data_IF_457768191476
#
_entry.id   IF_457768191476
#
_cell.length_a   1.000
_cell.length_b   1.000
_cell.length_c   1.000
_cell.angle_alpha   90.00
_cell.angle_beta   90.00
_cell.angle_gamma   90.00
#
_symmetry.space_group_name_H-M   'P 1'
#
loop_
_entity.id
_entity.type
_entity.pdbx_description
1 polymer ?
#
# COMPACT_ATOMS: atom_id res chain seq x y z
N UNK A 1 67.11 -5.73 42.80
CA UNK A 1 67.28 -5.57 41.27
C UNK A 1 66.39 -6.69 40.57
N UNK A 2 64.82 -6.57 40.31
CA UNK A 2 64.06 -7.74 39.61
C UNK A 2 63.96 -7.34 38.37
N UNK A 3 64.09 -8.40 38.06
CA UNK A 3 63.91 -8.74 36.33
C UNK A 3 62.18 -8.63 35.72
N UNK A 4 61.93 -7.47 35.20
CA UNK A 4 60.61 -7.33 34.26
C UNK A 4 60.66 -8.36 33.34
N UNK A 5 59.87 -9.49 33.74
CA UNK A 5 59.74 -10.82 31.92
C UNK A 5 58.55 -9.59 31.34
N UNK A 6 58.81 -9.27 30.37
CA UNK A 6 58.12 -8.86 29.31
C UNK A 6 57.25 -9.91 28.38
N UNK A 7 55.85 -10.13 28.50
CA UNK A 7 54.84 -10.87 27.84
C UNK A 7 54.68 -10.31 26.64
N UNK A 8 55.60 -11.19 25.26
CA UNK A 8 55.33 -10.96 23.95
C UNK A 8 53.52 -11.51 23.66
N UNK A 9 52.57 -10.95 23.74
CA UNK A 9 51.48 -11.63 23.18
C UNK A 9 52.11 -12.20 21.32
N UNK A 10 52.24 -12.78 21.04
CA UNK A 10 51.81 -13.93 19.88
C UNK A 10 51.08 -13.55 19.12
N UNK A 11 50.35 -12.54 18.50
CA UNK A 11 48.98 -12.00 17.65
C UNK A 11 49.18 -13.24 16.32
N UNK A 12 48.17 -14.16 16.59
CA UNK A 12 47.91 -15.45 15.95
C UNK A 12 47.63 -14.33 14.29
N UNK A 13 48.49 -14.74 13.17
CA UNK A 13 48.30 -14.79 12.14
C UNK A 13 47.04 -15.74 11.62
N UNK A 14 46.20 -15.08 11.70
CA UNK A 14 44.88 -16.13 10.67
C UNK A 14 45.31 -16.04 9.32
N UNK A 15 45.42 -17.25 9.00
CA UNK A 15 45.52 -17.65 7.55
C UNK A 15 44.68 -17.38 6.84
N UNK A 16 44.83 -16.65 5.70
CA UNK A 16 44.22 -15.69 4.69
C UNK A 16 42.94 -16.97 4.22
N UNK A 17 43.01 -18.09 4.33
CA UNK A 17 42.41 -19.01 3.76
C UNK A 17 41.27 -19.22 4.69
N UNK A 18 41.22 -18.85 6.43
CA UNK A 18 39.95 -18.81 7.14
C UNK A 18 39.45 -17.34 6.61
N UNK A 19 39.67 -16.53 6.55
CA UNK A 19 38.99 -15.28 5.77
C UNK A 19 38.08 -15.07 4.91
N UNK A 20 38.96 -16.52 4.12
CA UNK A 20 38.11 -16.82 2.90
C UNK A 20 36.81 -17.54 2.75
N UNK A 21 37.17 -18.77 3.92
CA UNK A 21 36.40 -19.74 4.20
C UNK A 21 35.29 -18.86 4.74
N UNK A 22 35.40 -18.01 5.58
CA UNK A 22 34.07 -16.94 6.67
C UNK A 22 33.54 -15.81 5.40
N UNK A 23 34.25 -15.66 4.74
CA UNK A 23 33.53 -14.49 3.59
C UNK A 23 32.50 -15.70 2.57
N UNK A 24 33.07 -16.54 2.39
CA UNK A 24 32.01 -18.20 1.76
C UNK A 24 30.84 -18.11 2.45
N UNK A 25 31.29 -18.43 3.81
CA UNK A 25 30.31 -19.47 4.07
C UNK A 25 29.17 -17.86 4.73
N UNK A 26 29.93 -16.67 4.44
CA UNK A 26 28.95 -15.71 4.83
C UNK A 26 27.96 -15.57 3.54
N UNK A 27 28.55 -15.28 2.76
CA UNK A 27 28.04 -15.19 1.17
C UNK A 27 27.37 -16.20 1.05
N UNK A 28 27.21 -17.56 1.16
CA UNK A 28 26.42 -18.48 0.82
C UNK A 28 25.03 -18.65 2.20
N UNK A 29 25.61 -18.10 3.14
CA UNK A 29 24.38 -17.86 4.19
C UNK A 29 23.28 -16.88 3.86
N UNK A 30 23.92 -15.62 2.89
CA UNK A 30 22.78 -14.89 2.52
C UNK A 30 22.67 -14.59 1.54
N UNK A 31 23.40 -15.16 0.44
CA UNK A 31 22.80 -15.83 -0.86
C UNK A 31 21.77 -17.32 -0.70
N UNK A 32 21.42 -16.68 0.20
CA UNK A 32 19.82 -17.98 -0.04
C UNK A 32 18.96 -17.43 -1.48
N UNK A 33 18.69 -18.08 -2.60
CA UNK A 33 18.03 -17.36 -3.27
C UNK A 33 16.40 -17.53 -2.77
N UNK A 34 15.78 -16.17 -2.84
CA UNK A 34 14.88 -15.81 -2.00
C UNK A 34 13.74 -16.75 -2.48
N UNK A 35 14.00 -17.81 -1.45
CA UNK A 35 12.87 -19.14 -1.91
C UNK A 35 11.46 -18.41 -2.13
N UNK A 36 11.20 -17.28 -1.85
CA UNK A 36 9.51 -16.39 -1.42
C UNK A 36 9.57 -15.56 -2.54
N UNK A 37 10.83 -15.46 -3.44
CA UNK A 37 10.32 -14.46 -4.78
C UNK A 37 9.41 -15.09 -5.90
N UNK A 38 9.62 -16.27 -6.03
CA UNK A 38 8.38 -16.63 -7.13
C UNK A 38 7.10 -16.56 -6.41
N UNK A 39 6.78 -16.62 -5.21
CA UNK A 39 4.95 -16.58 -4.42
C UNK A 39 5.06 -14.72 -4.70
N UNK A 40 5.67 -14.39 -4.39
CA UNK A 40 5.47 -12.83 -3.77
C UNK A 40 5.19 -12.08 -5.76
N UNK A 41 5.73 -12.96 -6.78
CA UNK A 41 5.75 -12.37 -8.01
C UNK A 41 4.42 -13.30 -8.32
N UNK A 42 4.15 -14.11 -7.80
CA UNK A 42 2.81 -14.39 -8.78
C UNK A 42 1.60 -13.66 -7.66
N UNK A 43 1.84 -13.34 -6.36
CA UNK A 43 1.15 -12.22 -6.04
C UNK A 43 0.43 -11.31 -6.29
N UNK A 44 1.70 -10.40 -6.74
CA UNK A 44 1.44 -9.26 -7.98
C UNK A 44 0.96 -9.76 -8.82
N UNK A 45 1.48 -10.73 -9.12
CA UNK A 45 0.17 -11.11 -10.89
C UNK A 45 -0.49 -11.25 -10.82
N UNK A 46 -1.38 -11.99 -9.39
CA UNK A 46 -2.99 -12.12 -9.28
C UNK A 46 -3.43 -10.76 -8.65
N UNK A 47 -2.85 -10.52 -7.87
CA UNK A 47 -3.50 -8.98 -7.66
C UNK A 47 -3.50 -7.56 -9.00
N UNK A 48 -2.59 -7.78 -10.04
CA UNK A 48 -2.77 -7.11 -11.32
C UNK A 48 -4.02 -7.64 -11.90
N UNK A 49 -4.58 -8.96 -12.39
CA UNK A 49 -5.41 -9.66 -12.74
C UNK A 49 -6.55 -9.03 -11.82
N UNK A 50 -6.67 -9.03 -10.69
CA UNK A 50 -7.93 -9.10 -9.62
C UNK A 50 -8.63 -7.60 -10.32
N UNK A 51 -7.28 -6.49 -10.54
CA UNK A 51 -7.22 -4.91 -10.63
C UNK A 51 -8.09 -5.28 -11.68
N UNK A 52 -7.84 -5.63 -12.62
CA UNK A 52 -8.23 -5.48 -14.38
C UNK A 52 -9.30 -6.05 -14.72
N UNK A 53 -9.62 -6.94 -13.82
CA UNK A 53 -11.31 -7.72 -13.58
C UNK A 53 -12.25 -6.72 -12.54
N UNK A 54 -11.44 -5.67 -11.84
CA UNK A 54 -12.85 -4.86 -10.94
C UNK A 54 -14.06 -4.34 -11.63
N UNK A 55 -15.01 -5.12 -10.75
CA UNK A 55 -16.56 -4.71 -11.44
C UNK A 55 -16.94 -3.44 -11.84
N UNK A 56 -17.77 -3.52 -12.64
CA UNK A 56 -18.16 -2.32 -13.37
C UNK A 56 -19.32 -1.70 -12.88
N UNK A 57 -20.06 -2.64 -12.58
CA UNK A 57 -21.50 -3.22 -11.37
C UNK A 57 -21.09 -3.57 -10.01
N UNK A 58 -21.84 -2.70 -8.62
CA UNK A 58 -21.30 -2.92 -7.46
C UNK A 58 -22.87 -3.11 -7.07
N UNK A 59 -23.55 -4.00 -6.54
CA UNK A 59 -25.00 -3.66 -5.98
C UNK A 59 -25.99 -2.88 -7.04
N UNK A 60 -26.35 -1.08 -7.01
CA UNK A 60 -26.72 -0.06 -7.26
C UNK A 60 -25.68 0.86 -7.71
N UNK A 61 -24.40 0.51 -7.39
CA UNK A 61 -23.46 1.24 -7.97
C UNK A 61 -23.23 0.81 -9.97
N UNK A 62 -23.19 1.69 -10.70
CA UNK A 62 -22.47 1.97 -12.25
C UNK A 62 -21.30 2.68 -12.24
N UNK A 63 -19.91 2.01 -12.39
CA UNK A 63 -19.12 2.67 -12.55
C UNK A 63 -18.62 2.95 -14.39
N UNK A 64 -17.63 4.34 -14.42
CA UNK A 64 -17.12 4.43 -15.54
C UNK A 64 -15.92 4.75 -15.55
N UNK A 65 -15.10 4.34 -16.23
CA UNK A 65 -13.90 4.74 -15.80
C UNK A 65 -13.24 6.16 -16.13
N UNK A 66 -12.10 6.78 -15.49
CA UNK A 66 -11.94 8.03 -15.16
C UNK A 66 -10.26 7.91 -15.35
N UNK A 67 -9.82 8.61 -16.51
CA UNK A 67 -8.18 8.55 -17.29
C UNK A 67 -7.34 9.09 -15.86
N UNK A 68 -6.45 8.22 -15.49
CA UNK A 68 -5.16 9.13 -14.69
C UNK A 68 -4.29 10.12 -15.92
N UNK A 69 -3.91 11.09 -15.43
CA UNK A 69 -2.55 11.67 -15.87
C UNK A 69 -1.18 10.91 -16.46
N UNK A 70 -1.21 10.48 -17.45
CA UNK A 70 0.35 9.91 -17.74
C UNK A 70 1.33 10.26 -17.29
N UNK A 71 1.61 11.37 -16.51
CA UNK A 71 2.63 11.61 -15.48
C UNK A 71 2.30 10.68 -14.49
N UNK A 72 0.82 11.09 -13.75
CA UNK A 72 0.43 10.19 -12.50
C UNK A 72 1.37 8.65 -12.39
N UNK A 73 1.14 8.25 -14.00
CA UNK A 73 1.32 6.17 -14.60
C UNK A 73 2.72 6.32 -14.26
N UNK A 74 3.34 7.48 -15.08
CA UNK A 74 4.91 7.38 -14.95
C UNK A 74 5.83 7.21 -13.75
N UNK A 75 5.32 8.09 -12.61
CA UNK A 75 5.90 8.32 -11.24
C UNK A 75 5.55 7.12 -10.36
N UNK A 76 4.24 6.70 -10.21
CA UNK A 76 3.44 5.72 -9.48
C UNK A 76 4.06 4.32 -10.12
N UNK A 77 4.15 4.06 -11.55
CA UNK A 77 4.35 2.47 -11.63
C UNK A 77 3.65 1.89 -10.86
N UNK A 78 2.30 1.97 -10.81
CA UNK A 78 1.92 0.77 -10.43
C UNK A 78 1.82 -0.99 -11.20
N UNK A 79 1.77 -1.95 -10.25
CA UNK A 79 1.73 -3.05 -10.66
C UNK A 79 -0.14 -3.26 -11.01
N UNK A 80 -0.92 -2.58 -10.64
CA UNK A 80 -1.90 -2.63 -11.21
C UNK A 80 -3.09 -1.36 -10.44
N UNK A 81 -3.96 -0.52 -11.32
CA UNK A 81 -4.25 0.44 -10.80
C UNK A 81 -6.70 0.46 -11.39
N UNK A 82 -7.06 0.89 -10.16
CA UNK A 82 -8.42 1.25 -10.71
C UNK A 82 -8.43 2.36 -10.63
N UNK A 83 -9.37 3.54 -11.78
CA UNK A 83 -9.91 4.76 -11.57
C UNK A 83 -11.14 4.09 -12.19
N UNK A 84 -12.03 4.84 -11.14
CA UNK A 84 -13.59 4.60 -11.74
C UNK A 84 -14.52 5.11 -10.93
N UNK A 85 -15.60 6.14 -11.75
CA UNK A 85 -16.24 7.03 -11.18
C UNK A 85 -18.16 5.76 -10.97
N UNK A 86 -17.88 5.78 -9.82
CA UNK A 86 -19.00 5.37 -9.64
C UNK A 86 -20.46 6.31 -8.98
N UNK A 87 -21.68 5.85 -9.86
CA UNK A 87 -23.03 6.29 -9.58
C UNK A 87 -24.26 5.48 -10.02
N UNK A 88 -24.82 5.96 -8.92
CA UNK A 88 -26.19 5.16 -8.15
C UNK A 88 -27.69 5.81 -9.23
N UNK A 89 -28.44 4.98 -10.01
CA UNK A 89 -29.23 5.81 -10.67
C UNK A 89 -30.11 6.29 -10.15
N UNK A 90 -30.81 7.49 -9.88
CA UNK A 90 -31.41 8.71 -9.51
C UNK A 90 -30.57 9.30 -8.64
N UNK A 91 -29.69 8.94 -8.74
CA UNK A 91 -28.73 10.02 -7.12
C UNK A 91 -27.88 10.76 -8.14
N UNK A 92 -27.83 12.44 -7.86
CA UNK A 92 -27.29 13.17 -8.45
C UNK A 92 -25.60 13.17 -8.08
N UNK A 93 -25.32 12.65 -7.56
CA UNK A 93 -23.84 12.43 -6.74
C UNK A 93 -22.99 11.20 -7.21
N UNK A 94 -22.12 11.29 -7.17
CA UNK A 94 -21.02 10.33 -7.75
C UNK A 94 -19.84 9.75 -7.04
N UNK A 95 -19.21 9.20 -6.39
CA UNK A 95 -18.04 8.72 -5.72
C UNK A 95 -16.76 8.12 -6.77
N UNK A 96 -15.50 8.92 -7.02
CA UNK A 96 -14.46 8.27 -7.83
C UNK A 96 -13.90 7.63 -6.95
N UNK A 97 -13.68 5.95 -7.32
CA UNK A 97 -12.98 5.12 -6.37
C UNK A 97 -11.57 5.33 -7.30
N UNK A 98 -10.63 5.23 -6.28
CA UNK A 98 -9.25 5.22 -6.80
C UNK A 98 -8.74 3.81 -6.33
N UNK A 99 -7.89 2.74 -6.52
CA UNK A 99 -6.89 1.80 -6.13
C UNK A 99 -6.11 1.83 -7.03
N UNK A 100 -4.68 1.37 -6.25
CA UNK A 100 -3.61 1.81 -6.62
C UNK A 100 -2.74 0.67 -5.67
N UNK A 101 -2.13 -0.33 -6.57
CA UNK A 101 -1.05 -1.23 -5.82
C UNK A 101 0.35 -0.99 -6.65
N UNK A 102 1.16 -1.10 -5.50
CA UNK A 102 2.47 -1.04 -5.78
C UNK A 102 3.49 -2.09 -5.31
N UNK A 103 4.28 -2.79 -6.13
CA UNK A 103 4.93 -4.05 -5.59
C UNK A 103 5.89 -4.01 -4.33
N UNK A 104 6.19 -2.55 -4.31
CA UNK A 104 7.13 -2.24 -3.27
C UNK A 104 6.60 -0.96 -2.06
N UNK A 105 6.03 -1.42 -0.69
CA UNK A 105 5.55 -0.75 0.07
C UNK A 105 6.54 0.77 -0.13
N UNK A 106 7.47 1.35 -0.58
CA UNK A 106 8.12 2.59 -0.34
C UNK A 106 7.82 3.47 -2.28
N UNK A 107 7.50 2.76 -3.05
CA UNK A 107 6.69 3.62 -3.93
C UNK A 107 5.54 4.10 -3.59
N UNK A 108 4.59 3.60 -2.47
CA UNK A 108 3.47 4.39 -1.98
C UNK A 108 3.94 5.31 -1.42
N UNK A 109 5.03 5.56 -0.90
CA UNK A 109 5.48 6.85 0.14
C UNK A 109 5.28 8.28 -0.45
N UNK A 110 5.27 8.48 -1.63
CA UNK A 110 5.65 9.73 -1.80
C UNK A 110 4.10 9.72 -2.63
N UNK A 111 3.14 8.56 -2.53
CA UNK A 111 1.83 8.53 -3.38
C UNK A 111 0.27 8.60 -2.56
N UNK A 112 0.35 9.64 -1.74
CA UNK A 112 -0.84 9.47 -0.50
C UNK A 112 -1.67 11.14 -0.87
N UNK A 113 -2.57 10.90 -0.57
CA UNK A 113 -3.43 12.39 -0.62
C UNK A 113 -2.82 13.85 -0.28
N UNK A 114 -2.33 13.86 0.94
CA UNK A 114 -1.25 15.43 1.54
C UNK A 114 -0.18 15.62 0.36
N UNK A 115 -0.09 14.67 -0.21
CA UNK A 115 1.62 15.02 -1.57
C UNK A 115 0.52 14.80 -2.52
N UNK A 116 -0.07 14.09 -3.24
CA UNK A 116 -0.44 14.04 -4.89
C UNK A 116 -1.72 15.50 -4.73
N UNK A 117 -2.40 15.83 -4.01
CA UNK A 117 -3.53 16.36 -4.64
C UNK A 117 -2.71 18.24 -4.19
N UNK A 118 -1.79 18.37 -3.34
CA UNK A 118 -1.13 19.88 -3.10
C UNK A 118 -0.02 19.89 -4.91
N UNK A 119 0.12 18.91 -5.35
CA UNK A 119 0.75 18.79 -6.82
C UNK A 119 0.00 19.21 -7.66
N UNK A 120 -1.05 18.56 -7.73
CA UNK A 120 -2.34 19.00 -8.65
C UNK A 120 -3.12 20.41 -8.52
N UNK A 121 -2.47 21.20 -7.62
CA UNK A 121 -2.98 22.51 -7.54
C UNK A 121 -4.20 22.62 -6.62
N UNK A 122 -4.39 21.66 -5.59
CA UNK A 122 -5.56 22.04 -4.54
C UNK A 122 -4.20 22.32 -2.32
N UNK A 123 -5.31 22.97 -2.11
CA UNK A 123 -4.96 23.47 -0.90
C UNK A 123 -5.74 22.25 0.34
N UNK A 124 -4.51 21.83 0.85
CA UNK A 124 -5.44 20.97 2.37
C UNK A 124 -6.25 22.04 3.12
N UNK A 125 -7.28 21.72 3.61
CA UNK A 125 -8.05 22.20 4.46
C UNK A 125 -8.48 21.55 5.94
N UNK A 126 -8.04 20.37 5.96
CA UNK A 126 -7.85 19.54 7.06
C UNK A 126 -7.71 18.38 6.76
N UNK A 127 -7.81 17.43 7.95
CA UNK A 127 -7.84 16.20 7.58
C UNK A 127 -8.40 15.36 8.96
N UNK A 128 -8.68 14.32 9.06
CA UNK A 128 -9.08 13.58 10.22
C UNK A 128 -9.34 11.87 10.19
N UNK A 129 -9.27 11.16 11.26
CA UNK A 129 -9.81 9.54 11.22
C UNK A 129 -11.46 9.91 11.34
N UNK A 130 -11.95 9.29 10.18
CA UNK A 130 -13.12 8.49 10.28
C UNK A 130 -12.88 7.09 10.51
N UNK A 131 -14.79 6.35 11.02
CA UNK A 131 -14.59 5.22 10.29
C UNK A 131 -16.11 4.83 9.66
N UNK A 132 -15.81 3.73 8.89
CA UNK A 132 -16.19 3.46 7.36
C UNK A 132 -16.62 1.96 8.06
N UNK A 133 -17.71 2.06 7.42
CA UNK A 133 -18.13 0.28 7.59
C UNK A 133 -17.77 -0.55 6.28
N UNK A 134 -16.71 -1.40 6.49
CA UNK A 134 -16.68 -2.61 4.94
C UNK A 134 -17.02 -3.82 5.23
N UNK A 135 -17.73 -4.73 4.60
CA UNK A 135 -18.70 -5.49 5.46
C UNK A 135 -18.68 -5.70 6.33
N UNK A 136 -19.94 -4.59 7.29
CA UNK A 136 -20.00 -4.72 8.18
C UNK A 136 -19.20 -4.81 9.75
N UNK A 137 -17.79 -4.66 9.59
CA UNK A 137 -17.15 -4.36 10.32
C UNK A 137 -16.38 -2.94 9.96
N UNK A 138 -16.36 -2.25 11.47
CA UNK A 138 -16.25 -1.10 11.61
C UNK A 138 -14.54 -0.72 11.39
N UNK A 139 -14.18 -0.20 9.87
CA UNK A 139 -12.74 0.44 9.69
C UNK A 139 -12.04 1.64 10.14
N UNK A 140 -11.33 2.05 10.75
CA UNK A 140 -10.57 3.20 10.62
C UNK A 140 -9.96 3.50 9.17
N UNK A 141 -10.17 4.43 8.63
CA UNK A 141 -9.70 5.57 7.18
C UNK A 141 -9.62 6.98 7.79
N UNK A 142 -8.74 7.74 7.23
CA UNK A 142 -7.96 8.88 7.13
C UNK A 142 -9.19 9.73 5.94
N UNK A 143 -9.91 10.75 6.66
CA UNK A 143 -10.57 11.85 5.30
C UNK A 143 -9.39 13.39 5.52
N UNK A 144 -9.58 13.08 4.28
CA UNK A 144 -8.66 14.81 3.76
C UNK A 144 -9.88 15.42 3.27
N UNK A 145 -9.55 17.05 3.12
CA UNK A 145 -10.27 17.57 2.34
C UNK A 145 -9.26 18.70 1.66
N UNK A 146 -9.71 18.97 0.81
CA UNK A 146 -9.03 19.83 -0.68
C UNK A 146 -9.94 21.05 -0.90
N UNK A 147 -9.07 22.08 -1.34
CA UNK A 147 -9.88 22.94 -1.27
C UNK A 147 -8.83 23.88 -2.92
N UNK A 148 -9.20 24.08 -4.41
CA UNK A 148 -8.86 24.99 -4.99
C UNK A 148 -9.76 26.04 -5.61
N UNK A 149 -8.89 26.75 -6.35
CA UNK A 149 -9.35 27.95 -7.13
C UNK A 149 -9.46 27.56 -8.48
N UNK A 150 -10.88 27.46 -8.92
CA UNK A 150 -10.83 27.39 -10.69
C UNK A 150 -10.64 28.30 -11.61
N UNK A 151 -10.12 28.43 -13.05
CA UNK A 151 -9.85 29.20 -13.74
C UNK A 151 -11.15 30.26 -13.85
N UNK A 152 -12.19 30.19 -13.28
CA UNK A 152 -13.18 30.69 -13.26
C UNK A 152 -13.37 31.84 -12.16
N UNK A 153 -12.23 31.75 -11.01
CA UNK A 153 -12.30 32.22 -9.66
C UNK A 153 -13.32 31.39 -8.86
N UNK A 154 -14.22 30.54 -8.98
CA UNK A 154 -14.72 29.97 -7.88
C UNK A 154 -13.89 28.97 -6.78
N UNK A 155 -14.29 28.59 -5.94
CA UNK A 155 -13.96 27.73 -5.20
C UNK A 155 -14.70 26.01 -5.49
N UNK A 156 -13.36 24.78 -5.60
CA UNK A 156 -13.64 23.89 -5.62
C UNK A 156 -13.24 23.19 -4.87
N UNK A 157 -14.14 22.10 -4.14
CA UNK A 157 -14.03 21.28 -3.16
C UNK A 157 -13.93 19.86 -3.17
N UNK A 158 -13.07 19.05 -2.57
CA UNK A 158 -13.04 17.90 -2.49
C UNK A 158 -12.89 16.89 -1.10
N UNK A 159 -13.22 15.81 -1.25
CA UNK A 159 -13.32 15.29 0.13
C UNK A 159 -12.52 13.87 0.08
N UNK A 160 -11.59 13.60 0.61
CA UNK A 160 -10.83 11.99 -0.09
C UNK A 160 -10.43 11.05 0.95
N UNK A 161 -11.50 10.31 1.09
CA UNK A 161 -11.11 9.13 2.33
C UNK A 161 -10.50 8.35 1.40
N UNK A 162 -9.15 7.76 2.39
CA UNK A 162 -8.11 6.94 2.08
C UNK A 162 -7.78 5.97 3.27
N UNK A 163 -6.79 4.89 2.65
CA UNK A 163 -6.57 3.69 3.53
C UNK A 163 -5.83 2.66 3.01
N UNK A 164 -4.69 2.50 3.71
CA UNK A 164 -3.62 1.51 2.86
C UNK A 164 -3.95 0.08 3.36
N UNK A 165 -4.04 -1.26 2.16
CA UNK A 165 -3.96 -2.03 3.09
C UNK A 165 -2.27 -3.00 2.22
N UNK A 166 -2.15 -3.76 3.50
CA UNK A 166 -0.73 -4.40 3.23
C UNK A 166 -0.50 -5.69 3.59
N UNK A 167 0.07 -6.64 2.96
CA UNK A 167 0.07 -8.39 3.48
C UNK A 167 0.53 -8.38 4.46
N UNK A 168 -0.29 -9.08 5.73
CA UNK A 168 -0.04 -9.67 7.16
C UNK A 168 -0.21 -8.20 7.72
N UNK A 169 -0.08 -7.05 7.48
CA UNK A 169 -0.10 -6.01 8.33
C UNK A 169 -2.10 -5.67 8.83
N UNK A 170 -2.54 -5.60 7.36
CA UNK A 170 -3.89 -5.46 6.99
C UNK A 170 -4.02 -4.03 7.03
N UNK A 171 -5.36 -3.26 7.28
CA UNK A 171 -5.78 -1.85 6.62
C UNK A 171 -4.99 -0.54 7.83
N UNK A 172 -4.32 0.04 7.24
CA UNK A 172 -3.46 1.08 7.74
C UNK A 172 -3.96 2.41 7.44
N UNK A 173 -4.06 3.39 8.34
CA UNK A 173 -4.42 4.78 8.14
C UNK A 173 -3.23 5.83 8.09
N UNK A 174 -2.10 5.56 8.22
CA UNK A 174 -0.97 6.33 8.61
C UNK A 174 0.25 6.26 7.39
N UNK A 175 0.51 6.97 6.61
CA UNK A 175 1.95 6.92 6.24
C UNK A 175 3.29 6.58 7.29
N UNK A 176 3.01 6.40 8.73
CA UNK A 176 4.67 6.30 9.18
C UNK A 176 4.35 4.69 9.41
N UNK A 177 3.35 3.66 9.34
CA UNK A 177 2.91 2.55 9.36
C UNK A 177 3.81 1.98 7.88
N UNK A 178 3.47 2.66 6.79
CA UNK A 178 4.11 2.19 5.37
C UNK A 178 5.63 2.45 5.84
N UNK A 179 6.03 3.45 6.37
CA UNK A 179 7.55 3.39 6.35
C UNK A 179 8.17 2.19 7.43
N UNK A 180 7.51 2.13 8.16
CA UNK A 180 7.75 1.31 9.53
C UNK A 180 8.14 -0.09 8.69
N UNK A 181 7.09 -0.44 7.78
CA UNK A 181 7.02 -1.53 6.89
C UNK A 181 8.31 -1.96 5.96
N UNK A 182 8.19 0.02 5.26
CA UNK A 182 9.82 0.20 3.98
C UNK A 182 10.59 -0.38 5.24
N UNK A 183 10.99 -0.29 6.40
CA UNK A 183 12.30 0.00 7.43
C UNK A 183 12.27 -1.16 8.02
N UNK A 184 11.34 -2.52 7.84
CA UNK A 184 11.69 -3.53 8.05
C UNK A 184 12.39 -4.71 7.39
N UNK A 185 12.90 -4.25 5.98
CA UNK A 185 13.79 -4.72 4.95
C UNK A 185 13.04 -5.35 3.68
N UNK A 186 14.06 -5.63 2.66
CA UNK A 186 13.63 -5.79 1.80
C UNK A 186 12.45 -6.61 1.08
N UNK A 187 12.46 -7.87 2.16
CA UNK A 187 11.46 -8.65 1.89
C UNK A 187 10.15 -7.93 2.08
N UNK A 188 9.99 -8.08 3.33
CA UNK A 188 8.74 -7.28 3.73
C UNK A 188 8.24 -6.10 2.97
N UNK A 189 9.00 -5.29 2.42
CA UNK A 189 9.04 -4.31 1.23
C UNK A 189 8.32 -4.52 0.27
N UNK A 190 8.78 -5.63 -0.39
CA UNK A 190 8.34 -6.63 -1.60
C UNK A 190 7.16 -7.36 -1.77
N UNK A 191 6.52 -7.01 -0.52
CA UNK A 191 5.04 -7.55 -0.68
C UNK A 191 4.00 -7.06 -1.00
N UNK A 192 4.55 -5.55 -1.02
CA UNK A 192 3.93 -4.27 -2.03
C UNK A 192 2.58 -3.76 -0.71
N UNK A 193 1.86 -3.03 -1.22
CA UNK A 193 1.19 -2.62 -0.80
C UNK A 193 -0.24 -1.49 -1.88
N UNK A 194 -1.84 -1.92 -1.39
CA UNK A 194 -2.42 -1.03 -1.76
C UNK A 194 -3.09 0.02 -1.07
N UNK A 195 -3.41 0.99 -2.27
CA UNK A 195 -4.17 2.14 -1.52
C UNK A 195 -5.39 2.41 -2.06
N UNK A 196 -6.13 2.37 -1.31
CA UNK A 196 -7.85 2.61 -1.71
C UNK A 196 -8.38 3.94 -1.30
N UNK A 197 -8.97 4.93 -2.16
CA UNK A 197 -9.38 6.23 -2.19
C UNK A 197 -10.57 6.15 -2.74
N UNK A 198 -11.92 6.77 -1.95
CA UNK A 198 -12.89 7.52 -2.30
C UNK A 198 -12.86 8.70 -2.45
N UNK A 199 -13.26 9.43 -3.71
CA UNK A 199 -12.88 10.88 -3.99
C UNK A 199 -14.44 11.59 -4.21
N UNK A 200 -14.88 12.50 -2.91
CA UNK A 200 -16.11 13.03 -3.62
C UNK A 200 -15.83 14.30 -3.38
N UNK A 201 -16.67 15.09 -4.73
CA UNK A 201 -16.64 16.41 -5.28
C UNK A 201 -17.73 17.00 -4.19
N UNK A 202 -17.31 18.28 -4.30
CA UNK A 202 -17.94 19.26 -3.47
C UNK A 202 -17.96 19.58 -1.41
N UNK A 203 -18.31 20.73 -0.99
CA UNK A 203 -18.18 20.89 0.25
C UNK A 203 -19.34 19.64 1.13
N UNK A 204 -19.07 18.37 1.03
CA UNK A 204 -20.15 17.76 1.53
C UNK A 204 -20.24 17.52 3.10
N UNK A 205 -21.23 17.20 3.80
CA UNK A 205 -20.92 17.21 4.91
C UNK A 205 -20.53 15.38 5.64
N UNK A 206 -19.55 15.39 6.46
CA UNK A 206 -19.06 14.14 7.03
C UNK A 206 -19.98 13.03 7.21
N UNK A 207 -21.27 13.02 7.70
CA UNK A 207 -22.05 11.88 7.80
C UNK A 207 -22.55 11.42 6.70
N UNK A 208 -22.75 12.25 5.51
CA UNK A 208 -23.33 11.96 3.96
C UNK A 208 -21.71 11.36 3.60
N UNK A 209 -20.72 11.74 3.65
CA UNK A 209 -19.65 11.42 3.36
C UNK A 209 -19.09 9.94 3.62
N UNK A 210 -19.38 9.78 5.31
CA UNK A 210 -19.88 7.61 6.08
C UNK A 210 -20.80 7.16 4.97
N UNK A 211 -21.92 8.00 5.22
CA UNK A 211 -22.88 7.13 4.57
C UNK A 211 -22.56 6.72 2.91
N UNK A 212 -22.42 7.45 1.99
CA UNK A 212 -21.91 6.92 1.06
C UNK A 212 -20.76 6.13 0.65
N UNK A 213 -19.34 6.13 1.65
CA UNK A 213 -18.86 5.40 1.65
C UNK A 213 -18.98 4.06 2.28
N UNK A 214 -19.79 3.99 3.02
CA UNK A 214 -20.45 2.95 4.06
C UNK A 214 -21.13 1.87 2.59
N UNK A 215 -22.09 2.80 2.16
CA UNK A 215 -22.92 2.21 0.70
C UNK A 215 -21.78 1.76 -0.72
N UNK A 216 -21.28 1.93 -0.67
CA UNK A 216 -20.26 1.66 -1.77
C UNK A 216 -19.70 0.41 -1.30
N UNK A 217 -18.76 0.18 0.02
CA UNK A 217 -17.82 -0.78 0.49
C UNK A 217 -19.03 -2.02 1.03
N UNK A 218 -20.10 -1.59 1.45
CA UNK A 218 -21.33 -3.03 0.83
C UNK A 218 -21.11 -3.82 0.39
N UNK A 219 -20.82 -3.29 -0.76
CA UNK A 219 -21.12 -3.76 -2.10
C UNK A 219 -19.80 -3.60 -2.72
N UNK A 220 -18.88 -3.48 -2.07
CA UNK A 220 -17.26 -3.96 -2.70
C UNK A 220 -16.74 -5.38 -2.30
N UNK A 221 -16.02 -5.62 -3.46
CA UNK A 221 -15.32 -7.19 -3.59
C UNK A 221 -14.62 -7.83 -2.30
N UNK A 222 -15.58 -8.44 -1.36
CA UNK A 222 -14.81 -8.98 -0.36
C UNK A 222 -13.32 -9.71 -0.88
N UNK A 223 -13.49 -10.54 -1.97
CA UNK A 223 -11.84 -11.09 -2.68
C UNK A 223 -10.84 -9.93 -3.13
N UNK A 224 -11.50 -8.64 -3.28
CA UNK A 224 -10.37 -7.59 -3.14
C UNK A 224 -9.59 -7.13 -2.02
N UNK A 225 -10.09 -7.14 -0.99
CA UNK A 225 -9.43 -6.76 0.34
C UNK A 225 -8.88 -7.96 0.89
N UNK A 226 -9.08 -9.43 0.42
CA UNK A 226 -8.71 -10.70 1.07
C UNK A 226 -7.59 -10.58 0.32
N UNK A 227 -7.16 -10.30 -1.28
CA UNK A 227 -6.47 -10.09 -2.23
C UNK A 227 -5.15 -9.28 -1.45
N UNK A 228 -5.82 -8.15 -0.88
CA UNK A 228 -4.44 -7.43 -0.82
C UNK A 228 -3.86 -7.83 0.95
N UNK A 229 -4.74 -8.04 1.81
CA UNK A 229 -4.46 -8.86 3.11
C UNK A 229 -3.46 -9.81 2.94
N UNK A 230 -3.94 -10.89 2.14
CA UNK A 230 -3.04 -12.21 2.18
C UNK A 230 -1.46 -12.17 1.70
N UNK A 231 -0.71 -12.72 2.55
CA UNK A 231 0.42 -12.74 3.21
C UNK A 231 1.10 -14.42 2.21
N UNK A 232 1.51 -14.18 0.70
CA UNK A 232 2.11 -15.15 0.30
C UNK A 232 3.23 -16.37 1.14
N UNK A 233 3.86 -15.44 1.61
CA UNK A 233 4.91 -16.64 2.29
C UNK A 233 4.27 -17.14 3.66
N UNK A 234 3.50 -16.77 4.09
CA UNK A 234 3.35 -17.31 5.49
C UNK A 234 2.15 -19.19 4.95
N UNK A 235 2.09 -19.00 3.85
CA UNK A 235 1.25 -20.53 3.39
C UNK A 235 2.74 -21.29 2.78
N UNK A 236 3.67 -20.92 2.82
CA UNK A 236 5.16 -21.79 2.18
C UNK A 236 5.76 -22.35 3.70
N UNK A 237 6.00 -21.96 4.82
CA UNK A 237 6.41 -22.70 6.11
C UNK A 237 5.38 -23.45 6.55
N UNK A 238 3.62 -24.04 6.27
CA UNK A 238 3.26 -25.14 6.48
C UNK A 238 3.22 -26.49 5.87
N UNK A 239 3.62 -26.11 4.40
CA UNK A 239 3.64 -26.75 4.06
C UNK A 239 5.06 -28.06 3.91
N UNK A 240 6.07 -27.57 4.57
CA UNK A 240 7.34 -27.70 4.99
C UNK A 240 7.59 -28.67 5.80
N UNK A 241 6.19 -28.87 7.14
CA UNK A 241 6.46 -29.19 8.29
C UNK A 241 5.33 -30.58 8.27
N UNK A 242 4.88 -30.62 6.86
CA UNK A 242 3.76 -32.10 6.96
C UNK A 242 4.80 -33.27 6.39
N UNK A 243 6.09 -32.75 5.68
CA UNK A 243 6.97 -33.92 5.50
C UNK A 243 8.12 -34.85 6.01
N UNK A 244 8.21 -34.53 7.33
CA UNK A 244 8.81 -35.27 8.47
C UNK A 244 8.44 -36.14 8.96
#
# INVERSE_FOLDING_TARGET
MKMRTSNKFKAARLAPGASLAVLVVATMLVANPNSDAPAIKNHHEQIARMLDEFPYAMGTWVGVDVDLPTTALEILRPNGFVSRRYSQMGMPNYVTLGIVHCEDVRDMQSHYPPRCYPAGGWSQQGDQSITVSIEDTPTGMHLYRFKRLTQGGLDEYISVISVFVAPGSGMLTEMSDLEDIGAQGVHKSALGVAQIQLVFNGDVAIPELRKQADDLFKEFPSSVIDGFMHNPISSTTQADSIVK
#
